data_IF_334867682845
#
_entry.id   IF_334867682845
#
_cell.length_a   1.000
_cell.length_b   1.000
_cell.length_c   1.000
_cell.angle_alpha   90.00
_cell.angle_beta   90.00
_cell.angle_gamma   90.00
#
_symmetry.space_group_name_H-M   'P 1'
#
loop_
_entity.id
_entity.type
_entity.pdbx_description
1 polymer ?
#
# COMPACT_ATOMS: atom_id res chain seq x y z
N UNK A 1 -3.08 -39.88 -10.52
CA UNK A 1 -1.89 -39.72 -9.93
C UNK A 1 -1.41 -38.65 -8.77
N UNK A 2 -2.62 -37.80 -8.46
CA UNK A 2 -2.54 -37.28 -7.59
C UNK A 2 -2.71 -37.93 -6.18
N UNK A 3 -3.50 -38.69 -6.20
CA UNK A 3 -4.27 -39.68 -5.04
C UNK A 3 -3.22 -40.32 -4.24
N UNK A 4 -2.51 -40.94 -5.52
CA UNK A 4 -1.00 -41.65 -4.98
C UNK A 4 -0.66 -41.14 -3.98
N UNK A 5 0.26 -39.56 -4.62
CA UNK A 5 1.44 -39.12 -4.16
C UNK A 5 0.79 -38.27 -2.13
N UNK A 6 -0.89 -38.23 -2.27
CA UNK A 6 -1.40 -38.06 -1.02
C UNK A 6 -1.14 -38.91 0.09
N UNK A 7 -1.61 -40.48 -0.55
CA UNK A 7 -1.80 -41.90 0.55
C UNK A 7 -0.26 -41.98 0.92
N UNK A 8 0.73 -41.70 0.44
CA UNK A 8 2.12 -42.31 0.35
C UNK A 8 2.69 -41.15 1.33
N UNK A 9 2.57 -39.92 1.54
CA UNK A 9 2.77 -38.82 2.24
C UNK A 9 1.97 -38.84 3.94
N UNK A 10 0.50 -39.80 3.89
CA UNK A 10 -0.03 -40.11 5.08
C UNK A 10 0.52 -41.30 5.45
N UNK A 11 1.40 -41.99 5.06
CA UNK A 11 1.75 -43.45 5.77
C UNK A 11 3.31 -43.00 6.14
N UNK A 12 4.06 -41.78 5.59
CA UNK A 12 5.29 -41.24 6.59
C UNK A 12 5.51 -40.42 7.40
N UNK A 13 4.00 -39.85 7.15
CA UNK A 13 3.17 -39.05 8.27
C UNK A 13 3.19 -39.40 9.89
N UNK A 14 2.77 -41.23 9.49
CA UNK A 14 1.98 -41.98 10.62
C UNK A 14 3.06 -42.57 11.26
N UNK A 15 3.94 -42.95 10.41
CA UNK A 15 5.38 -43.29 11.16
C UNK A 15 6.17 -42.54 12.17
N UNK A 16 6.31 -41.42 11.69
CA UNK A 16 7.12 -40.51 12.50
C UNK A 16 6.66 -39.75 13.68
N UNK A 17 4.95 -40.25 13.88
CA UNK A 17 4.43 -39.33 14.88
C UNK A 17 4.81 -39.74 16.49
N UNK A 18 5.14 -40.74 15.90
CA UNK A 18 5.53 -41.85 17.15
C UNK A 18 6.72 -41.53 18.39
N UNK A 19 7.71 -40.47 17.86
CA UNK A 19 8.91 -39.96 18.73
C UNK A 19 8.55 -38.66 18.92
N UNK A 20 9.12 -37.68 19.84
CA UNK A 20 9.47 -36.77 20.25
C UNK A 20 9.71 -35.85 19.66
N UNK A 21 10.66 -35.99 18.54
CA UNK A 21 11.33 -35.84 17.50
C UNK A 21 10.76 -35.36 16.37
N UNK A 22 9.91 -36.70 16.04
CA UNK A 22 9.14 -36.73 14.70
C UNK A 22 7.87 -35.62 14.57
N UNK A 23 7.61 -35.23 15.83
CA UNK A 23 6.49 -34.65 15.91
C UNK A 23 6.65 -33.09 15.69
N UNK A 24 7.64 -32.63 16.22
CA UNK A 24 8.58 -31.43 15.69
C UNK A 24 8.87 -31.25 14.21
N UNK A 25 9.53 -32.32 13.28
CA UNK A 25 9.56 -32.41 12.49
C UNK A 25 8.75 -32.29 11.37
N UNK A 26 7.30 -33.10 11.42
CA UNK A 26 6.35 -33.44 10.87
C UNK A 26 5.30 -32.16 11.20
N UNK A 27 5.60 -31.41 12.05
CA UNK A 27 5.00 -30.14 12.33
C UNK A 27 5.72 -28.75 11.30
N UNK A 28 7.00 -28.73 11.22
CA UNK A 28 7.72 -28.02 10.29
C UNK A 28 7.36 -28.57 8.80
N UNK A 29 7.77 -29.67 8.59
CA UNK A 29 7.33 -30.06 6.99
C UNK A 29 5.53 -29.60 6.55
N UNK A 30 4.92 -29.90 7.48
CA UNK A 30 3.30 -29.02 7.30
C UNK A 30 3.21 -27.88 6.94
N UNK A 31 3.84 -27.06 7.85
CA UNK A 31 4.26 -25.43 7.94
C UNK A 31 4.56 -25.04 6.51
N UNK A 32 5.74 -26.12 6.08
CA UNK A 32 6.54 -25.36 4.82
C UNK A 32 5.63 -26.10 3.85
N UNK A 33 4.91 -27.07 3.91
CA UNK A 33 4.38 -27.67 2.50
C UNK A 33 2.89 -26.95 2.19
N UNK A 34 2.66 -26.28 3.67
CA UNK A 34 0.92 -25.38 3.55
C UNK A 34 1.73 -24.11 2.89
N UNK A 35 2.72 -23.53 3.73
CA UNK A 35 3.13 -22.38 2.82
C UNK A 35 3.32 -21.93 1.86
N UNK A 36 4.24 -23.73 0.83
CA UNK A 36 4.52 -23.48 -0.65
C UNK A 36 3.26 -23.89 -1.29
N UNK A 37 2.21 -25.12 -0.95
CA UNK A 37 0.58 -24.45 -0.81
C UNK A 37 0.06 -23.03 -1.15
N UNK A 38 0.14 -22.68 -0.30
CA UNK A 38 -0.18 -21.25 -0.31
C UNK A 38 0.47 -19.98 -0.90
N UNK A 39 1.38 -20.22 -1.42
CA UNK A 39 2.38 -19.45 -2.70
C UNK A 39 1.94 -19.80 -4.19
N UNK A 40 1.76 -21.33 -4.37
CA UNK A 40 1.34 -21.68 -5.39
C UNK A 40 -0.11 -21.34 -5.88
N UNK A 41 -0.86 -21.42 -4.88
CA UNK A 41 -2.41 -21.59 -4.77
C UNK A 41 -2.75 -19.92 -5.15
N UNK A 42 -1.88 -18.89 -4.38
CA UNK A 42 -1.72 -17.13 -4.54
C UNK A 42 -1.51 -16.82 -5.91
N UNK A 43 -0.30 -17.62 -6.48
CA UNK A 43 0.45 -17.45 -7.73
C UNK A 43 -0.46 -17.71 -8.67
N UNK A 44 -1.30 -19.27 -8.82
CA UNK A 44 -1.93 -19.25 -9.71
C UNK A 44 -3.60 -18.54 -10.08
N UNK A 45 -3.86 -18.15 -8.24
CA UNK A 45 -5.36 -17.24 -8.44
C UNK A 45 -5.23 -15.67 -8.68
N UNK A 46 -4.17 -15.32 -9.09
CA UNK A 46 -4.19 -14.04 -9.23
C UNK A 46 -2.93 -13.29 -9.51
N UNK A 47 -2.55 -14.02 -10.59
CA UNK A 47 -1.33 -12.94 -11.07
C UNK A 47 -0.59 -12.06 -10.17
N UNK A 48 0.48 -11.79 -10.92
CA UNK A 48 1.66 -11.13 -10.39
C UNK A 48 1.62 -9.83 -9.23
N UNK A 49 1.24 -10.80 -8.00
CA UNK A 49 0.94 -10.20 -7.03
C UNK A 49 2.02 -9.50 -6.13
N UNK A 50 2.33 -8.35 -6.24
CA UNK A 50 4.43 -7.84 -5.73
C UNK A 50 3.77 -8.17 -4.09
N UNK A 51 4.53 -8.74 -3.55
CA UNK A 51 4.93 -8.64 -1.73
C UNK A 51 4.66 -7.43 -1.82
N UNK A 52 4.05 -7.28 -0.58
CA UNK A 52 3.74 -5.70 0.16
C UNK A 52 4.52 -5.17 0.70
N UNK A 53 5.68 -6.22 1.10
CA UNK A 53 7.24 -5.25 1.81
C UNK A 53 7.69 -4.58 0.49
N UNK A 54 7.72 -5.54 -0.41
CA UNK A 54 8.23 -5.00 -1.86
C UNK A 54 7.60 -3.61 -2.62
N UNK A 55 6.02 -4.09 -2.66
CA UNK A 55 5.43 -2.69 -3.29
C UNK A 55 5.29 -1.57 -2.23
N UNK A 56 5.70 -1.57 -0.38
CA UNK A 56 5.86 -0.89 0.00
C UNK A 56 7.37 0.02 -0.50
N UNK A 57 8.64 -0.67 -0.28
CA UNK A 57 9.83 0.30 -0.66
C UNK A 57 9.81 0.70 -1.65
N UNK A 58 9.27 -0.02 -2.77
CA UNK A 58 9.24 0.89 -4.05
C UNK A 58 8.50 1.91 -4.30
N UNK A 59 6.97 2.12 -3.63
CA UNK A 59 6.68 3.44 -3.34
C UNK A 59 6.87 4.49 -2.48
N UNK A 60 7.85 3.91 -1.94
CA UNK A 60 8.59 4.89 -0.72
C UNK A 60 9.87 5.49 -1.61
N UNK A 61 10.38 4.55 -2.24
CA UNK A 61 11.58 5.16 -3.23
C UNK A 61 10.83 6.07 -4.17
N UNK A 62 10.08 5.86 -4.70
CA UNK A 62 9.37 6.83 -5.69
C UNK A 62 9.03 7.58 -5.29
N UNK A 63 8.03 8.17 -3.93
CA UNK A 63 7.97 8.80 -3.50
C UNK A 63 9.09 10.30 -3.00
N UNK A 64 10.13 9.14 -2.56
CA UNK A 64 11.06 10.00 -2.25
C UNK A 64 11.66 10.81 -3.67
N UNK A 65 11.81 10.27 -4.69
CA UNK A 65 12.66 10.47 -6.08
C UNK A 65 11.63 11.64 -6.62
N UNK A 66 10.29 11.61 -6.52
CA UNK A 66 9.10 12.60 -6.91
C UNK A 66 9.31 13.60 -6.19
N UNK A 67 9.78 13.49 -4.52
CA UNK A 67 9.76 15.18 -4.04
C UNK A 67 11.16 15.61 -4.23
N UNK A 68 12.16 14.83 -4.52
CA UNK A 68 13.90 14.68 -4.97
C UNK A 68 13.80 15.62 -6.22
N UNK A 69 13.08 14.49 -7.80
CA UNK A 69 12.71 15.48 -8.60
C UNK A 69 12.35 16.87 -8.69
N UNK A 70 10.99 17.37 -7.95
CA UNK A 70 10.03 18.58 -7.84
C UNK A 70 11.18 19.49 -6.91
N UNK A 71 11.88 19.19 -6.12
CA UNK A 71 13.26 20.40 -5.41
C UNK A 71 14.41 20.23 -6.62
N UNK A 72 14.75 19.65 -7.08
CA UNK A 72 15.81 20.07 -8.26
C UNK A 72 15.12 20.69 -9.50
N UNK A 73 13.55 20.49 -10.06
CA UNK A 73 12.92 21.36 -10.39
C UNK A 73 13.13 23.19 -10.32
N UNK A 74 12.43 22.81 -8.40
CA UNK A 74 12.64 24.14 -8.05
C UNK A 74 13.98 25.14 -8.36
N UNK A 75 14.54 24.28 -8.06
CA UNK A 75 15.87 25.31 -7.94
C UNK A 75 16.36 25.18 -8.87
N UNK A 76 16.60 24.74 -10.09
CA UNK A 76 16.76 25.32 -12.11
C UNK A 76 15.79 26.14 -12.09
N UNK A 77 14.27 26.26 -11.99
CA UNK A 77 13.79 27.34 -12.09
C UNK A 77 13.56 28.50 -11.09
N UNK A 78 14.07 28.94 -10.26
CA UNK A 78 13.90 29.81 -9.28
C UNK A 78 14.47 31.08 -9.91
N UNK A 79 15.95 31.38 -10.58
CA UNK A 79 16.03 32.38 -11.34
C UNK A 79 15.15 33.05 -12.24
N UNK A 80 14.13 32.35 -12.45
CA UNK A 80 13.21 32.70 -14.05
C UNK A 80 11.77 33.03 -13.15
N UNK A 81 11.78 32.67 -11.50
CA UNK A 81 10.36 33.04 -11.11
C UNK A 81 9.97 34.39 -10.47
N UNK A 82 9.09 34.90 -10.78
CA UNK A 82 8.56 36.31 -10.75
C UNK A 82 8.57 36.44 -9.03
N UNK A 83 8.83 37.54 -8.07
CA UNK A 83 8.83 37.45 -6.70
C UNK A 83 7.40 37.19 -5.99
N UNK A 84 6.39 37.58 -7.12
CA UNK A 84 4.90 36.71 -6.13
C UNK A 84 4.78 35.52 -7.61
N UNK A 85 4.31 34.44 -7.06
CA UNK A 85 3.35 33.23 -7.27
C UNK A 85 2.44 32.92 -6.68
N UNK A 86 1.34 32.35 -7.78
CA UNK A 86 0.21 31.91 -7.11
C UNK A 86 0.48 30.74 -6.29
N UNK A 87 -0.55 30.92 -5.15
CA UNK A 87 -0.31 29.57 -4.40
C UNK A 87 -1.50 29.19 -3.70
N UNK A 88 -2.61 29.56 -4.71
CA UNK A 88 -4.41 29.08 -4.69
C UNK A 88 -4.85 29.20 -5.81
N UNK A 89 -5.52 28.26 -6.33
CA UNK A 89 -6.26 28.40 -7.57
C UNK A 89 -7.95 27.80 -7.17
N UNK A 90 -8.66 28.90 -7.84
CA UNK A 90 -10.08 28.33 -7.73
C UNK A 90 -10.33 27.06 -8.46
N UNK A 91 -11.57 26.38 -8.09
CA UNK A 91 -12.47 25.32 -8.65
C UNK A 91 -12.22 25.31 -10.45
N UNK A 92 -12.09 26.23 -11.24
CA UNK A 92 -11.71 26.66 -12.57
C UNK A 92 -10.06 26.94 -12.81
N UNK A 93 -9.03 26.55 -11.72
CA UNK A 93 -8.13 26.47 -12.21
C UNK A 93 -6.92 27.99 -12.53
N UNK A 94 -8.11 28.75 -12.12
CA UNK A 94 -7.49 30.56 -12.19
C UNK A 94 -6.95 30.61 -10.72
N UNK A 95 -5.79 31.33 -10.72
CA UNK A 95 -5.81 31.68 -9.62
C UNK A 95 -6.01 33.27 -9.00
N UNK A 96 -6.53 32.83 -7.51
CA UNK A 96 -6.98 33.15 -6.94
C UNK A 96 -6.37 34.41 -5.79
N UNK A 97 -5.36 33.54 -4.82
CA UNK A 97 -4.45 34.23 -4.44
C UNK A 97 -2.79 33.95 -4.70
N UNK A 98 -1.77 34.90 -4.31
CA UNK A 98 -0.45 35.00 -4.78
C UNK A 98 0.33 35.32 -3.37
N UNK A 99 1.59 34.71 -3.31
CA UNK A 99 2.27 34.65 -2.23
C UNK A 99 4.03 35.25 -2.85
N UNK A 100 4.70 35.15 -1.81
CA UNK A 100 5.99 35.50 -2.09
C UNK A 100 6.52 33.39 -3.10
N UNK A 101 7.39 34.06 -3.58
CA UNK A 101 8.12 32.98 -4.44
C UNK A 101 8.51 31.86 -3.29
N UNK A 102 8.92 32.02 -2.32
CA UNK A 102 9.51 31.20 -0.93
C UNK A 102 8.72 30.32 -0.81
N UNK A 103 6.99 30.87 -0.79
CA UNK A 103 5.99 29.61 -0.61
C UNK A 103 6.19 28.42 -1.19
N UNK A 104 6.79 28.13 -2.88
CA UNK A 104 6.79 27.28 -3.04
C UNK A 104 7.60 26.04 -2.23
N UNK A 105 8.08 26.24 -1.78
CA UNK A 105 9.26 25.60 -0.51
C UNK A 105 8.10 24.92 0.56
N UNK A 106 7.20 25.48 0.87
CA UNK A 106 5.97 24.20 1.22
C UNK A 106 5.95 23.40 1.01
N UNK A 107 5.77 22.89 0.01
CA UNK A 107 5.39 22.07 -0.76
C UNK A 107 6.35 20.75 -0.97
N UNK A 108 7.40 20.68 -1.43
CA UNK A 108 8.10 19.43 -0.59
C UNK A 108 8.33 19.14 0.84
N UNK A 109 8.12 20.34 1.40
CA UNK A 109 8.82 20.28 2.92
C UNK A 109 7.47 19.48 3.84
N UNK A 110 6.09 20.13 3.29
CA UNK A 110 4.38 18.93 3.23
C UNK A 110 4.59 18.01 2.62
N UNK A 111 5.00 17.59 1.52
CA UNK A 111 5.19 16.30 1.15
C UNK A 111 6.37 15.27 1.38
N UNK A 112 7.47 15.91 2.61
CA UNK A 112 8.23 14.84 3.40
C UNK A 112 7.65 14.99 4.91
N UNK A 113 6.83 15.42 5.03
CA UNK A 113 6.19 15.35 6.23
C UNK A 113 5.31 14.65 6.36
N UNK A 114 4.39 14.33 5.34
CA UNK A 114 3.23 13.49 4.72
C UNK A 114 3.68 12.17 4.53
N UNK A 115 4.92 12.00 3.45
CA UNK A 115 5.92 10.75 3.57
C UNK A 115 6.12 10.56 4.65
N UNK A 116 7.25 10.76 5.48
CA UNK A 116 7.31 10.42 6.69
C UNK A 116 6.15 9.64 7.63
N UNK A 117 5.26 10.96 7.81
CA UNK A 117 3.99 10.42 8.67
C UNK A 117 3.57 8.92 8.03
N UNK A 118 3.13 8.81 6.80
CA UNK A 118 2.25 7.79 6.21
C UNK A 118 3.47 6.28 6.10
N UNK A 119 4.51 6.68 5.96
CA UNK A 119 5.26 5.69 6.24
C UNK A 119 5.75 5.16 7.87
N UNK A 120 5.58 5.62 8.88
CA UNK A 120 5.10 5.82 9.89
C UNK A 120 4.24 4.74 10.20
N UNK A 121 3.10 5.51 9.88
CA UNK A 121 1.52 4.78 10.29
C UNK A 121 1.36 3.16 9.44
N UNK A 122 2.58 2.80 8.46
CA UNK A 122 2.27 1.91 7.89
C UNK A 122 3.29 0.91 7.94
N UNK A 123 4.12 1.29 9.34
CA UNK A 123 4.99 0.66 10.20
C UNK A 123 4.33 -0.25 11.05
N UNK A 124 3.06 0.52 11.45
CA UNK A 124 2.11 0.15 12.89
C UNK A 124 0.55 0.06 12.57
N UNK A 125 0.49 -1.59 11.55
CA UNK A 125 -0.65 -1.50 11.13
C UNK A 125 -2.00 -2.02 12.22
N UNK A 126 -1.21 -2.75 13.19
CA UNK A 126 -1.85 -3.15 14.74
C UNK A 126 -3.01 -2.00 15.16
N UNK A 127 -2.16 -0.31 15.20
CA UNK A 127 -2.98 0.59 15.66
C UNK A 127 -4.46 1.12 14.70
N UNK A 128 -4.31 0.65 13.18
CA UNK A 128 -4.96 0.74 12.17
C UNK A 128 -6.67 0.54 13.07
N UNK A 129 -7.50 1.62 13.08
CA UNK A 129 -9.06 0.93 13.21
C UNK A 129 -10.10 0.37 11.92
N UNK A 130 -9.84 -1.28 12.04
CA UNK A 130 -10.29 -2.01 10.85
C UNK A 130 -12.01 -1.81 11.03
N UNK A 131 -12.78 -2.17 9.84
CA UNK A 131 -14.23 -2.29 9.69
C UNK A 131 -14.45 -3.77 9.96
N UNK A 132 -13.66 -4.21 10.19
CA UNK A 132 -13.98 -5.61 10.75
C UNK A 132 -13.21 -6.45 12.14
N UNK A 133 -13.57 -7.48 12.29
CA UNK A 133 -12.74 -7.55 13.39
C UNK A 133 -11.60 -8.72 12.91
N UNK A 134 -10.06 -8.16 13.56
CA UNK A 134 -9.27 -8.58 13.25
C UNK A 134 -8.84 -10.13 14.05
N UNK A 135 -8.86 -11.31 14.24
CA UNK A 135 -8.64 -12.34 14.77
C UNK A 135 -7.40 -12.49 14.39
N UNK A 136 -6.68 -13.84 14.99
CA UNK A 136 -5.48 -14.35 14.68
C UNK A 136 -5.11 -14.99 13.03
N UNK A 137 -6.40 -15.78 12.77
CA UNK A 137 -6.11 -16.38 11.32
C UNK A 137 -6.48 -15.58 10.21
N UNK A 138 -7.16 -14.19 10.16
CA UNK A 138 -7.32 -12.76 9.56
C UNK A 138 -6.49 -11.79 9.29
N UNK A 139 -5.41 -11.92 10.64
CA UNK A 139 -4.33 -10.46 10.54
C UNK A 139 -3.74 -10.78 9.83
N UNK A 140 -2.82 -11.24 9.05
CA UNK A 140 -1.94 -11.32 8.23
C UNK A 140 -2.32 -10.74 7.15
N UNK A 141 -3.66 -11.15 6.41
CA UNK A 141 -4.00 -10.86 4.91
C UNK A 141 -5.11 -9.73 5.10
N UNK A 142 -5.48 -9.39 6.57
CA UNK A 142 -5.75 -7.88 6.33
C UNK A 142 -4.71 -6.68 6.76
N UNK A 143 -4.01 -6.65 7.39
CA UNK A 143 -2.50 -5.66 7.11
C UNK A 143 -1.72 -6.13 5.90
N UNK A 144 -1.71 -7.06 5.55
CA UNK A 144 -1.44 -6.97 3.70
C UNK A 144 -2.49 -6.05 2.77
N UNK A 145 -3.57 -6.39 3.04
CA UNK A 145 -4.53 -5.22 2.39
C UNK A 145 -4.18 -4.11 2.49
N UNK A 146 -4.42 -3.78 4.04
CA UNK A 146 -4.01 -2.21 4.24
C UNK A 146 -3.01 -1.90 4.01
N UNK A 147 -1.83 -2.35 4.24
CA UNK A 147 -0.44 -1.96 3.35
C UNK A 147 -0.65 -1.85 2.01
N UNK A 148 -0.84 -2.40 1.33
CA UNK A 148 -1.04 -2.25 0.13
C UNK A 148 -1.52 -1.27 -0.58
N UNK A 149 -2.72 -1.15 0.34
CA UNK A 149 -3.67 0.28 0.03
C UNK A 149 -2.99 1.39 0.51
N UNK A 150 -2.61 1.78 2.05
CA UNK A 150 -1.99 3.05 2.22
C UNK A 150 -0.32 3.09 1.42
N UNK A 151 0.44 2.28 0.67
CA UNK A 151 0.91 2.27 -0.46
C UNK A 151 0.87 2.95 -1.50
N UNK A 152 -0.32 3.13 -2.47
CA UNK A 152 -0.96 3.39 -3.02
C UNK A 152 -1.53 5.04 -3.07
N UNK A 153 -2.37 5.28 -1.84
CA UNK A 153 -2.74 6.20 -1.15
C UNK A 153 -1.42 7.53 -0.83
N UNK A 154 -0.62 6.67 -0.16
CA UNK A 154 0.91 7.54 -0.16
C UNK A 154 1.32 8.14 -1.16
N UNK A 155 1.73 7.21 -2.39
CA UNK A 155 1.77 7.72 -3.69
C UNK A 155 1.15 9.00 -4.52
N UNK A 156 -0.67 8.67 -4.52
CA UNK A 156 -0.99 9.20 -5.10
C UNK A 156 -1.40 10.89 -4.13
N UNK A 157 -0.96 10.87 -2.32
CA UNK A 157 -1.11 12.23 -1.85
C UNK A 157 0.09 13.03 -2.39
N UNK A 158 1.43 12.20 -2.31
CA UNK A 158 2.38 13.15 -2.81
C UNK A 158 2.61 13.51 -4.28
N UNK A 159 2.04 13.09 -5.52
CA UNK A 159 1.26 13.13 -6.20
C UNK A 159 0.47 14.49 -5.96
N UNK A 160 -0.89 14.97 -5.56
CA UNK A 160 -1.17 15.84 -5.07
C UNK A 160 -0.34 17.06 -4.57
N UNK A 161 0.30 16.31 -3.74
CA UNK A 161 1.32 17.91 -2.83
C UNK A 161 1.95 18.73 -3.96
N UNK A 162 2.80 17.77 -5.18
CA UNK A 162 3.90 18.05 -6.06
C UNK A 162 3.24 18.77 -7.05
N UNK A 163 1.53 17.93 -7.58
CA UNK A 163 1.15 18.93 -8.52
C UNK A 163 0.47 20.30 -8.44
N UNK A 164 0.33 20.77 -6.63
CA UNK A 164 0.26 21.90 -6.20
C UNK A 164 1.77 22.94 -6.30
N UNK A 165 2.80 22.60 -6.16
CA UNK A 165 3.61 22.94 -5.94
C UNK A 165 4.64 23.18 -7.78
N UNK A 166 4.04 22.57 -8.59
CA UNK A 166 4.13 22.96 -10.56
C UNK A 166 3.30 23.84 -10.32
N UNK A 167 2.23 23.79 -10.31
CA UNK A 167 1.21 24.66 -10.84
C UNK A 167 1.54 25.87 -10.33
N UNK A 168 1.58 26.21 -9.27
CA UNK A 168 2.21 27.38 -8.63
C UNK A 168 3.36 28.14 -9.21
N UNK A 169 4.48 27.30 -9.62
CA UNK A 169 5.32 27.55 -10.29
C UNK A 169 5.28 27.58 -11.86
N UNK A 170 4.21 27.25 -12.53
CA UNK A 170 3.83 27.36 -14.05
C UNK A 170 3.10 28.50 -14.03
N UNK A 171 2.35 29.23 -12.92
CA UNK A 171 1.25 29.91 -12.69
C UNK A 171 0.01 29.62 -13.76
N UNK A 172 -0.45 28.46 -14.06
CA UNK A 172 -1.58 27.62 -14.24
C UNK A 172 -1.63 26.53 -13.57
N UNK A 173 -3.18 26.37 -13.53
CA UNK A 173 -3.53 24.30 -12.87
C UNK A 173 -4.50 24.33 -13.22
N UNK A 174 -4.72 23.70 -14.52
CA UNK A 174 -6.04 22.59 -14.76
C UNK A 174 -6.22 21.56 -14.02
N UNK A 175 -7.40 21.89 -13.00
CA UNK A 175 -7.65 21.29 -12.00
C UNK A 175 -8.21 19.67 -12.21
N UNK A 176 -8.43 18.80 -13.61
CA UNK A 176 -8.80 17.58 -13.51
C UNK A 176 -7.59 16.63 -12.96
N UNK A 177 -6.05 16.74 -13.31
CA UNK A 177 -5.19 16.11 -12.81
C UNK A 177 -5.56 15.81 -11.31
N UNK A 178 -5.69 16.95 -10.40
CA UNK A 178 -5.91 16.77 -9.21
C UNK A 178 -7.39 16.13 -8.59
N UNK A 179 -8.34 15.97 -9.39
CA UNK A 179 -9.69 15.16 -9.26
C UNK A 179 -9.32 14.08 -9.01
N UNK A 180 -8.59 13.64 -10.46
CA UNK A 180 -8.00 12.17 -10.80
C UNK A 180 -7.70 11.49 -9.44
N UNK A 181 -6.49 12.11 -9.22
CA UNK A 181 -5.57 11.80 -8.31
C UNK A 181 -6.40 11.55 -6.52
N UNK A 182 -7.13 12.61 -6.67
CA UNK A 182 -8.41 12.39 -5.50
C UNK A 182 -9.57 11.40 -5.62
N UNK A 183 -9.74 11.29 -6.93
CA UNK A 183 -10.67 10.05 -7.12
C UNK A 183 -10.27 8.89 -6.87
N UNK A 184 -8.88 8.68 -7.60
CA UNK A 184 -7.49 7.61 -7.17
C UNK A 184 -7.86 7.06 -5.64
N UNK A 185 -7.74 8.10 -5.16
CA UNK A 185 -7.72 7.77 -3.19
C UNK A 185 -8.74 7.50 -3.36
N UNK A 186 -10.08 8.15 -2.84
CA UNK A 186 -11.21 6.85 -3.00
C UNK A 186 -11.30 5.94 -3.08
N UNK A 187 -11.36 5.70 -4.60
CA UNK A 187 -11.11 3.79 -5.29
C UNK A 187 -10.10 3.32 -4.21
N UNK A 188 -9.49 3.69 -4.44
CA UNK A 188 -8.51 2.67 -3.54
C UNK A 188 -8.51 2.70 -2.07
N UNK A 189 -9.65 3.24 -1.36
CA UNK A 189 -10.20 3.30 -0.31
C UNK A 189 -11.27 2.53 0.07
N UNK A 190 -12.03 2.63 -1.27
CA UNK A 190 -13.14 1.61 -1.54
C UNK A 190 -13.04 0.38 -1.70
N UNK A 191 -11.60 -0.05 -2.93
CA UNK A 191 -11.76 -1.30 -3.57
C UNK A 191 -11.00 -2.50 -1.95
N UNK A 192 -9.61 -1.41 -1.04
CA UNK A 192 -9.67 -1.95 -0.19
C UNK A 192 -10.29 -2.45 0.86
N UNK A 193 -11.10 -1.44 1.20
CA UNK A 193 -12.43 -2.03 2.28
C UNK A 193 -13.43 -3.09 1.83
N UNK A 194 -13.62 -3.39 0.36
CA UNK A 194 -14.34 -4.27 0.04
C UNK A 194 -13.83 -5.41 0.28
N UNK A 195 -12.23 -5.58 0.01
CA UNK A 195 -11.39 -6.57 -0.26
C UNK A 195 -11.11 -7.06 1.54
N UNK A 196 -11.32 -6.36 2.37
CA UNK A 196 -11.10 -6.36 3.92
C UNK A 196 -12.33 -7.56 4.34
N UNK A 197 -13.80 -6.91 4.08
CA UNK A 197 -14.97 -7.64 4.03
C UNK A 197 -14.90 -8.82 3.40
N UNK A 198 -14.88 -9.11 2.04
CA UNK A 198 -14.32 -9.97 1.37
C UNK A 198 -13.60 -11.32 1.96
N UNK A 199 -12.44 -10.89 2.50
CA UNK A 199 -11.08 -11.91 3.38
C UNK A 199 -12.47 -12.24 4.29
N UNK A 200 -12.28 -11.19 5.42
CA UNK A 200 -13.17 -11.49 6.81
C UNK A 200 -14.57 -12.43 6.42
N UNK A 201 -15.25 -12.66 5.38
CA UNK A 201 -16.54 -13.37 5.28
C UNK A 201 -15.99 -14.90 4.70
N UNK A 202 -14.91 -14.62 4.09
CA UNK A 202 -14.33 -16.09 3.27
C UNK A 202 -13.86 -16.97 4.66
N UNK A 203 -13.09 -15.92 5.68
CA UNK A 203 -12.09 -16.96 6.70
C UNK A 203 -13.68 -17.69 7.57
N UNK A 204 -14.49 -16.60 8.01
CA UNK A 204 -15.79 -16.77 8.68
C UNK A 204 -16.70 -18.16 8.39
N UNK A 205 -16.68 -18.43 6.92
CA UNK A 205 -17.73 -19.63 6.53
C UNK A 205 -16.58 -20.85 6.41
N UNK A 206 -15.42 -21.08 6.34
CA UNK A 206 -14.20 -21.67 6.97
C UNK A 206 -14.56 -22.36 7.95
N UNK A 207 -14.87 -21.84 9.24
CA UNK A 207 -14.67 -22.00 10.76
C UNK A 207 -16.21 -23.09 10.92
N UNK A 208 -17.28 -22.47 10.15
CA UNK A 208 -18.94 -22.90 10.53
C UNK A 208 -18.11 -24.41 9.44
N UNK A 209 -17.44 -24.68 8.44
CA UNK A 209 -17.45 -25.78 8.10
C UNK A 209 -16.81 -26.71 8.53
N UNK A 210 -16.00 -26.14 9.95
CA UNK A 210 -15.35 -26.91 10.70
C UNK A 210 -15.93 -27.74 12.17
N UNK A 211 -16.95 -26.67 12.28
CA UNK A 211 -17.48 -27.57 13.79
C UNK A 211 -18.78 -28.59 13.57
#
# INVERSE_FOLDING_TARGET
>A
MQSLVLADMAIIGLFLQNTFTGRQFVCKIQEREYLIYRRVYFAMKGGWIMSEKKLRNITDVLCFLMILGYVMYLVATWGNLPERVPIHFNVHGIPDRYGKKGSLLLEPILGLLILAFLMFCQRFPQWWNYPVEVTEENREHIFEIASKMMSVIKLLSIGVCLYAGISGNLGTAPMWPVWMLIAGIFVTLILGIRRIYKTDKENGMDEEDKS
#
